data_IF_662081234907
#
_entry.id   IF_662081234907
#
_cell.length_a   1.000
_cell.length_b   1.000
_cell.length_c   1.000
_cell.angle_alpha   90.00
_cell.angle_beta   90.00
_cell.angle_gamma   90.00
#
_symmetry.space_group_name_H-M   'P 1'
#
loop_
_entity.id
_entity.type
_entity.pdbx_description
1 polymer ?
#
# COMPACT_ATOMS: atom_id res chain seq x y z
N UNK A 1 -1.34 26.34 -35.38
CA UNK A 1 -2.49 25.53 -34.45
C UNK A 1 -2.16 24.55 -34.14
N UNK A 2 -0.97 23.87 -34.51
CA UNK A 2 -0.82 22.13 -33.64
C UNK A 2 0.08 22.44 -32.24
N UNK A 3 0.43 23.61 -32.01
CA UNK A 3 0.96 24.18 -31.15
C UNK A 3 -0.13 24.25 -29.49
N UNK A 4 -0.95 25.00 -30.25
CA UNK A 4 -2.71 24.74 -29.26
C UNK A 4 -3.16 23.34 -28.97
N UNK A 5 -2.90 22.50 -29.91
CA UNK A 5 -3.56 20.91 -29.79
C UNK A 5 -2.81 20.46 -28.71
N UNK A 6 -1.27 20.68 -28.88
CA UNK A 6 -0.63 19.43 -28.36
C UNK A 6 -0.81 20.57 -26.41
N UNK A 7 -0.79 21.36 -26.13
CA UNK A 7 -1.10 22.01 -24.92
C UNK A 7 -2.01 21.49 -24.36
N UNK A 8 -3.35 21.71 -24.94
CA UNK A 8 -4.68 21.15 -24.94
C UNK A 8 -4.57 19.50 -24.07
N UNK A 9 -3.73 18.72 -25.31
CA UNK A 9 -3.66 17.49 -24.66
C UNK A 9 -3.17 17.00 -23.18
N UNK A 10 -1.47 18.28 -23.11
CA UNK A 10 -0.58 17.76 -22.18
C UNK A 10 -1.73 18.15 -20.73
N UNK A 11 -2.36 18.93 -20.97
CA UNK A 11 -3.30 19.78 -19.61
C UNK A 11 -4.43 18.85 -19.58
N UNK A 12 -5.15 18.41 -20.47
CA UNK A 12 -6.28 17.10 -20.27
C UNK A 12 -5.59 15.86 -19.83
N UNK A 13 -4.59 15.58 -20.15
CA UNK A 13 -3.96 14.50 -19.54
C UNK A 13 -3.10 14.34 -17.91
N UNK A 14 -2.99 15.44 -17.59
CA UNK A 14 -2.37 15.82 -16.29
C UNK A 14 -3.68 15.96 -15.50
N UNK A 15 -5.10 16.80 -15.71
CA UNK A 15 -5.63 16.54 -15.13
C UNK A 15 -6.87 14.98 -15.18
N UNK A 16 -6.30 14.13 -16.00
CA UNK A 16 -6.93 12.85 -15.76
C UNK A 16 -6.45 12.17 -15.20
N UNK A 17 -4.91 12.27 -14.88
CA UNK A 17 -4.04 11.73 -13.94
C UNK A 17 -4.36 11.83 -12.49
N UNK A 18 -4.32 13.71 -12.42
CA UNK A 18 -5.22 13.72 -10.76
C UNK A 18 -6.17 13.05 -10.31
N UNK A 19 -6.89 13.37 -11.35
CA UNK A 19 -8.12 12.57 -10.82
C UNK A 19 -8.62 11.24 -10.86
N UNK A 20 -7.74 10.17 -11.39
CA UNK A 20 -7.26 8.83 -11.53
C UNK A 20 -7.18 8.62 -10.34
N UNK A 21 -5.94 9.26 -9.74
CA UNK A 21 -5.24 9.52 -8.70
C UNK A 21 -6.22 9.37 -6.91
N UNK A 22 -7.33 10.77 -7.50
CA UNK A 22 -7.66 10.86 -6.40
C UNK A 22 -9.44 9.62 -5.96
N UNK A 23 -9.37 9.20 -7.68
CA UNK A 23 -10.59 8.13 -7.22
C UNK A 23 -10.26 6.39 -6.61
N UNK A 24 -8.39 6.13 -7.27
CA UNK A 24 -7.39 5.42 -6.48
C UNK A 24 -7.49 5.65 -5.01
N UNK A 25 -7.17 6.61 -4.61
CA UNK A 25 -6.67 7.09 -2.76
C UNK A 25 -8.39 6.78 -2.58
N UNK A 26 -9.65 7.47 -2.74
CA UNK A 26 -10.96 6.99 -2.39
C UNK A 26 -11.28 5.49 -2.17
N UNK A 27 -10.76 4.70 -2.88
CA UNK A 27 -10.80 3.01 -3.37
C UNK A 27 -10.11 2.31 -2.42
N UNK A 28 -8.65 2.53 -1.84
CA UNK A 28 -7.87 2.27 -1.48
C UNK A 28 -8.51 2.22 0.61
N UNK A 29 -8.67 3.59 0.30
CA UNK A 29 -9.32 4.49 1.91
C UNK A 29 -10.54 3.41 1.91
N UNK A 30 -11.69 3.31 1.40
CA UNK A 30 -12.63 2.29 0.89
C UNK A 30 -12.44 0.63 1.69
N UNK A 31 -11.00 0.66 1.11
CA UNK A 31 -10.47 -0.62 1.51
C UNK A 31 -10.25 -1.08 2.90
N UNK A 32 -9.38 -0.44 2.95
CA UNK A 32 -8.45 -0.32 4.69
C UNK A 32 -9.95 -0.47 5.62
N UNK A 33 -10.83 0.36 5.18
CA UNK A 33 -11.80 0.01 6.70
C UNK A 33 -12.57 -1.28 6.25
N UNK A 34 -13.19 -1.36 4.81
CA UNK A 34 -13.31 -2.90 4.84
C UNK A 34 -12.86 -4.25 4.95
N UNK A 35 -11.18 -3.98 5.27
CA UNK A 35 -10.17 -4.87 5.63
C UNK A 35 -10.24 -4.78 6.73
N UNK A 36 -10.01 -3.83 7.61
CA UNK A 36 -10.14 -3.69 9.16
C UNK A 36 -11.41 -4.61 9.66
N UNK A 37 -12.43 -4.13 9.11
CA UNK A 37 -13.53 -4.57 9.62
C UNK A 37 -13.79 -6.28 9.14
N UNK A 38 -13.55 -6.69 8.13
CA UNK A 38 -13.39 -7.72 8.11
C UNK A 38 -12.78 -8.97 8.79
N UNK A 39 -11.56 -8.34 9.21
CA UNK A 39 -10.51 -9.53 9.55
C UNK A 39 -10.33 -8.92 10.87
N UNK A 40 -10.78 -7.84 11.69
CA UNK A 40 -10.44 -7.50 13.10
C UNK A 40 -8.64 -7.51 13.42
N UNK A 41 -7.96 -7.10 12.30
CA UNK A 41 -7.07 -6.83 12.28
C UNK A 41 -6.40 -5.13 12.88
N UNK A 42 -5.97 -4.65 13.91
CA UNK A 42 -6.03 -3.56 14.47
C UNK A 42 -5.48 -2.52 13.15
N UNK A 43 -4.69 -2.94 12.81
CA UNK A 43 -4.29 -1.50 11.83
C UNK A 43 -4.24 -1.92 10.47
N UNK A 44 -4.84 -1.21 9.28
CA UNK A 44 -5.01 -1.05 8.18
C UNK A 44 -4.16 0.44 7.66
N UNK A 45 -3.48 -0.03 6.13
CA UNK A 45 -2.28 0.85 5.90
C UNK A 45 -2.83 0.89 4.33
N UNK A 46 -2.95 1.26 3.67
CA UNK A 46 -2.83 1.60 2.01
C UNK A 46 -2.27 2.96 1.36
N UNK A 47 -1.89 2.50 0.58
CA UNK A 47 -1.01 3.69 -0.61
C UNK A 47 -1.48 3.34 -2.08
N UNK A 48 -1.28 4.45 -2.82
CA UNK A 48 -0.90 4.49 -4.61
C UNK A 48 0.24 4.56 -5.14
N UNK A 49 0.49 3.82 -5.95
CA UNK A 49 2.01 3.38 -6.57
C UNK A 49 2.17 5.12 -7.63
N UNK A 50 2.39 5.64 -7.49
CA UNK A 50 2.99 6.90 -8.36
C UNK A 50 3.90 7.18 -9.27
N UNK A 51 4.44 7.51 -9.82
CA UNK A 51 5.47 7.90 -10.53
C UNK A 51 6.95 7.18 -10.25
N UNK A 52 7.45 6.90 -10.62
CA UNK A 52 8.84 5.95 -10.61
C UNK A 52 9.16 5.29 -9.37
N UNK A 53 7.69 4.42 -9.51
CA UNK A 53 7.54 3.30 -8.65
C UNK A 53 7.94 3.45 -7.08
N UNK A 54 6.84 4.77 -6.51
CA UNK A 54 6.80 5.43 -5.71
C UNK A 54 5.32 5.16 -4.50
N UNK A 55 5.68 4.46 -3.21
CA UNK A 55 4.42 4.17 -3.06
C UNK A 55 4.33 5.26 -1.44
N UNK A 56 3.14 6.02 -1.35
CA UNK A 56 3.13 6.88 -0.10
C UNK A 56 1.83 6.48 0.33
N UNK A 57 2.08 6.50 1.58
CA UNK A 57 1.63 5.67 2.62
C UNK A 57 0.43 6.72 3.69
N UNK A 58 -0.34 6.99 2.78
CA UNK A 58 -1.19 8.32 3.13
C UNK A 58 -2.73 8.07 3.58
N UNK A 59 -3.00 6.34 3.44
CA UNK A 59 -4.36 6.15 4.16
C UNK A 59 -3.50 5.16 5.10
N UNK A 60 -4.04 5.32 6.77
CA UNK A 60 -4.18 4.18 7.83
C UNK A 60 -5.37 4.38 8.54
N UNK A 61 -5.65 3.35 9.25
CA UNK A 61 -6.39 2.83 10.36
C UNK A 61 -6.11 2.25 11.53
N UNK A 62 -6.01 2.71 12.71
CA UNK A 62 -5.39 2.44 13.86
C UNK A 62 -3.81 2.45 14.18
N UNK A 63 -3.50 3.56 13.62
CA UNK A 63 -1.92 3.91 14.18
C UNK A 63 -1.91 4.76 15.76
N UNK A 64 -1.19 4.30 16.29
CA UNK A 64 -1.13 4.99 17.38
C UNK A 64 -0.33 5.94 17.67
N UNK A 65 0.58 5.91 16.37
CA UNK A 65 1.81 7.85 16.39
C UNK A 65 1.39 8.14 14.95
N UNK A 66 2.00 9.11 14.45
CA UNK A 66 2.27 9.82 13.22
C UNK A 66 3.44 8.98 12.78
N UNK A 67 4.24 7.99 13.08
CA UNK A 67 5.59 7.91 12.53
C UNK A 67 5.53 7.51 11.26
N UNK A 68 4.24 6.98 10.99
CA UNK A 68 4.63 5.92 9.39
C UNK A 68 3.95 7.17 8.39
N UNK A 69 3.02 8.18 8.91
CA UNK A 69 1.96 9.07 7.91
C UNK A 69 2.95 9.52 7.14
N UNK A 70 2.11 9.43 5.51
CA UNK A 70 2.82 9.64 4.46
C UNK A 70 3.99 9.63 4.40
N UNK A 71 4.74 7.83 4.57
CA UNK A 71 6.12 7.52 4.46
C UNK A 71 5.72 6.80 3.26
N UNK A 72 6.89 7.38 2.10
CA UNK A 72 7.48 7.31 0.82
C UNK A 72 7.85 5.97 0.82
N UNK A 73 7.39 4.91 0.36
CA UNK A 73 8.71 3.58 0.24
C UNK A 73 8.52 3.56 -1.01
N UNK A 74 9.66 3.05 -1.67
CA UNK A 74 10.58 3.08 -2.82
C UNK A 74 10.54 1.66 -3.34
N UNK A 75 10.66 1.07 -4.39
CA UNK A 75 10.55 0.16 -4.94
C UNK A 75 11.45 -0.71 -4.77
N UNK A 76 10.86 -2.28 -4.23
CA UNK A 76 12.42 -2.96 -3.69
C UNK A 76 12.80 -2.79 -2.27
N UNK A 77 12.41 -1.62 -1.53
CA UNK A 77 12.63 -1.26 -0.03
C UNK A 77 11.77 -1.97 0.74
N UNK A 78 11.69 -2.28 1.74
CA UNK A 78 11.13 -2.68 2.72
C UNK A 78 9.98 -3.57 2.55
N UNK A 79 9.03 -3.55 2.97
CA UNK A 79 7.70 -4.86 3.04
C UNK A 79 6.89 -4.22 1.46
N UNK A 80 6.25 -2.66 1.62
CA UNK A 80 5.18 -2.46 0.42
C UNK A 80 6.70 -2.11 -0.95
N UNK A 81 7.91 -2.09 -0.73
CA UNK A 81 8.98 -1.91 -2.10
C UNK A 81 9.17 -3.43 -2.65
N UNK A 82 8.73 -4.59 -1.78
CA UNK A 82 9.19 -6.03 -1.97
C UNK A 82 8.30 -6.65 -2.80
N UNK A 83 7.08 -5.71 -2.38
CA UNK A 83 5.20 -6.06 -2.85
C UNK A 83 5.61 -5.52 -4.60
N UNK A 84 5.59 -4.08 -4.31
CA UNK A 84 5.99 -3.65 -5.60
C UNK A 84 6.75 -4.18 -6.91
N UNK A 85 8.16 -4.71 -6.25
CA UNK A 85 9.30 -5.34 -6.91
C UNK A 85 8.23 -6.76 -7.45
N UNK A 86 7.75 -7.86 -6.71
CA UNK A 86 7.76 -8.92 -6.96
C UNK A 86 6.49 -9.19 -8.10
N UNK A 87 5.37 -8.19 -7.50
CA UNK A 87 3.85 -8.86 -7.28
C UNK A 87 3.05 -9.26 -6.92
N UNK A 88 3.63 -9.78 -5.33
CA UNK A 88 2.98 -10.94 -4.57
C UNK A 88 2.97 -10.20 -3.42
N UNK A 89 2.34 -11.35 -2.70
CA UNK A 89 2.07 -10.82 -1.28
C UNK A 89 3.29 -10.97 -0.36
N UNK A 90 3.39 -9.94 0.80
CA UNK A 90 4.77 -10.55 1.68
C UNK A 90 3.85 -10.39 2.84
N UNK A 91 4.35 -11.10 3.94
CA UNK A 91 4.22 -11.42 4.99
C UNK A 91 5.68 -11.53 6.71
N UNK A 92 5.59 -10.80 7.35
CA UNK A 92 6.55 -10.78 7.94
C UNK A 92 6.02 -10.62 9.20
N UNK A 93 6.50 -11.99 10.08
CA UNK A 93 5.64 -12.38 11.63
C UNK A 93 6.73 -11.50 12.62
N UNK A 94 7.99 -11.03 12.45
CA UNK A 94 8.80 -10.28 13.11
C UNK A 94 9.74 -9.25 12.63
N UNK A 95 9.37 -7.98 12.21
CA UNK A 95 9.26 -7.22 11.34
C UNK A 95 10.86 -6.71 11.72
N UNK A 96 11.50 -6.68 12.79
CA UNK A 96 13.06 -6.42 12.94
C UNK A 96 13.62 -7.27 12.61
N UNK A 97 13.53 -8.74 12.23
CA UNK A 97 14.06 -10.07 12.33
C UNK A 97 14.13 -10.20 11.13
N UNK A 98 12.85 -9.91 9.79
CA UNK A 98 12.69 -10.45 8.75
C UNK A 98 13.41 -9.97 8.03
N UNK A 99 14.18 -11.69 6.96
CA UNK A 99 15.31 -11.32 6.51
C UNK A 99 14.93 -11.51 4.87
N UNK A 100 13.70 -11.18 4.56
CA UNK A 100 12.78 -11.46 3.39
C UNK A 100 13.15 -9.63 3.08
N UNK A 101 13.17 -8.60 3.77
CA UNK A 101 12.97 -7.99 3.58
C UNK A 101 14.27 -6.37 3.49
N UNK A 102 14.15 -5.86 3.09
CA UNK A 102 15.30 -4.80 3.67
C UNK A 102 15.04 -3.75 4.32
N UNK A 103 15.66 -3.41 5.08
CA UNK A 103 15.38 -2.71 6.85
C UNK A 103 15.59 -0.91 6.91
N UNK A 104 15.05 -0.19 5.46
CA UNK A 104 15.21 1.66 5.58
C UNK A 104 14.47 2.05 5.96
N UNK A 105 13.47 1.45 6.49
CA UNK A 105 11.92 2.09 7.30
C UNK A 105 11.59 1.56 8.75
N UNK A 106 13.06 0.72 8.86
CA UNK A 106 12.86 0.22 10.85
C UNK A 106 12.55 1.68 11.77
N UNK A 107 13.27 2.66 11.12
CA UNK A 107 13.14 3.98 12.20
C UNK A 107 11.37 4.47 12.22
N UNK A 108 10.74 4.27 11.43
CA UNK A 108 9.38 4.60 11.49
C UNK A 108 8.49 3.68 12.11
N UNK A 109 9.11 2.35 11.40
CA UNK A 109 7.69 1.17 11.68
C UNK A 109 8.37 0.47 13.22
N UNK A 110 8.98 0.58 13.43
CA UNK A 110 9.40 0.19 15.00
C UNK A 110 9.31 1.35 15.50
N UNK A 111 9.36 2.93 15.49
CA UNK A 111 8.59 3.82 16.27
C UNK A 111 7.06 3.93 16.16
N UNK A 112 6.26 3.21 15.28
CA UNK A 112 5.00 3.16 15.55
C UNK A 112 4.66 1.84 16.32
N UNK A 113 5.93 0.94 16.46
CA UNK A 113 5.77 -0.80 17.44
C UNK A 113 5.08 -1.02 16.79
N UNK A 114 5.27 -1.32 15.58
CA UNK A 114 4.65 -2.63 14.74
C UNK A 114 5.44 -3.77 14.63
N UNK A 115 4.96 -4.73 14.62
CA UNK A 115 6.04 -5.85 14.97
C UNK A 115 5.46 -6.75 13.71
N UNK A 116 4.20 -7.51 13.35
CA UNK A 116 4.11 -8.29 12.54
C UNK A 116 3.25 -7.48 10.82
N UNK A 117 3.14 -7.61 9.54
CA UNK A 117 2.84 -7.02 9.35
C UNK A 117 2.68 -8.30 7.59
N UNK A 118 1.49 -7.96 6.93
CA UNK A 118 1.45 -8.12 5.96
C UNK A 118 0.77 -7.29 4.92
N UNK A 119 1.56 -7.20 3.53
CA UNK A 119 1.30 -6.19 2.30
C UNK A 119 1.03 -6.89 1.38
N UNK A 120 -0.24 -6.77 0.58
CA UNK A 120 -0.61 -7.66 -1.15
C UNK A 120 -0.67 -6.07 -2.26
N UNK A 121 -0.56 -6.47 -3.08
CA UNK A 121 -0.85 -5.88 -4.02
C UNK A 121 -1.77 -5.69 -4.96
N UNK A 122 -2.69 -4.49 -5.20
CA UNK A 122 -3.69 -4.16 -5.94
C UNK A 122 -3.05 -4.08 -7.02
N UNK A 123 -3.33 -4.87 -8.47
CA UNK A 123 -2.86 -5.55 -10.01
C UNK A 123 -3.59 -4.84 -10.79
N UNK A 124 -3.22 -3.92 -11.75
CA UNK A 124 -4.41 -4.10 -13.03
C UNK A 124 -3.66 -3.59 -13.96
N UNK A 125 -4.10 -4.57 -15.19
CA UNK A 125 -3.53 -5.46 -16.01
C UNK A 125 -2.14 -5.90 -15.54
N UNK A 126 -0.62 -5.27 -15.64
CA UNK A 126 0.35 -5.82 -15.46
C UNK A 126 1.31 -5.13 -14.15
N UNK A 127 0.39 -3.59 -13.89
CA UNK A 127 1.39 -2.87 -13.08
C UNK A 127 0.48 -2.77 -11.20
N UNK A 128 1.11 -3.06 -10.16
CA UNK A 128 0.99 -2.65 -9.26
C UNK A 128 0.56 -1.37 -9.20
N UNK A 129 -0.87 -1.23 -8.87
CA UNK A 129 -1.16 0.22 -8.91
C UNK A 129 -1.12 0.92 -7.17
N UNK A 130 -1.85 -0.31 -6.33
CA UNK A 130 -1.76 0.12 -4.87
C UNK A 130 -0.83 -1.02 -3.96
N UNK A 131 -0.97 -0.76 -3.13
CA UNK A 131 -0.22 -1.95 -1.80
C UNK A 131 -1.41 -1.30 -0.34
N UNK A 132 -2.10 -2.82 -0.44
CA UNK A 132 -2.44 -2.83 1.08
C UNK A 132 -1.85 -3.44 1.60
N UNK A 133 -2.18 -2.85 3.43
CA UNK A 133 -1.37 -3.84 4.76
C UNK A 133 -1.83 -3.63 5.76
N UNK A 134 -1.64 -4.95 6.34
CA UNK A 134 -2.55 -4.92 7.93
C UNK A 134 -1.55 -5.26 8.93
N UNK A 135 -1.55 -4.99 9.95
CA UNK A 135 -0.55 -5.26 10.78
C UNK A 135 -1.02 -4.86 12.45
N UNK A 136 -0.25 -5.77 13.30
CA UNK A 136 0.02 -5.53 14.44
C UNK A 136 0.90 -5.28 15.43
N UNK A 137 0.86 -4.61 16.60
CA UNK A 137 1.85 -4.43 17.55
C UNK A 137 2.55 -5.45 18.21
N UNK A 138 2.25 -6.80 18.09
CA UNK A 138 2.91 -7.96 18.76
C UNK A 138 3.44 -8.66 17.43
N UNK A 139 4.43 -9.87 17.95
CA UNK A 139 4.84 -10.99 17.18
C UNK A 139 3.57 -12.31 16.53
N UNK A 140 2.85 -11.97 15.53
CA UNK A 140 1.80 -12.55 15.25
C UNK A 140 1.90 -13.18 13.96
N UNK A 141 2.19 -14.84 13.57
CA UNK A 141 1.42 -14.92 12.21
C UNK A 141 0.22 -15.34 11.56
N UNK A 142 0.01 -14.44 10.29
CA UNK A 142 -1.49 -14.00 9.76
C UNK A 142 -1.37 -15.40 9.28
N UNK A 143 -3.13 -15.96 9.88
CA UNK A 143 -3.51 -17.24 9.47
C UNK A 143 -3.99 -17.02 7.56
N UNK A 144 -4.17 -17.90 7.56
CA UNK A 144 -4.41 -18.05 5.61
C UNK A 144 -6.01 -17.48 5.49
N UNK A 145 -7.20 -17.50 6.63
CA UNK A 145 -8.11 -16.94 6.63
C UNK A 145 -8.14 -15.43 6.21
N UNK A 146 -6.73 -14.64 6.71
CA UNK A 146 -6.87 -13.15 7.07
C UNK A 146 -6.38 -12.99 5.60
N UNK A 147 -5.24 -14.00 5.27
CA UNK A 147 -4.50 -13.69 4.09
C UNK A 147 -5.52 -13.99 2.83
N UNK A 148 -6.49 -14.95 2.57
CA UNK A 148 -7.33 -14.75 1.85
C UNK A 148 -8.60 -13.81 1.56
N UNK A 149 -8.63 -12.83 3.16
CA UNK A 149 -9.60 -11.55 3.03
C UNK A 149 -9.02 -11.06 2.29
N UNK A 150 -7.56 -10.71 2.93
CA UNK A 150 -6.74 -9.24 1.98
C UNK A 150 -6.87 -9.56 0.70
N UNK A 151 -6.35 -10.99 -0.15
CA UNK A 151 -6.29 -11.41 -1.44
C UNK A 151 -7.72 -11.15 -2.09
N UNK A 152 -9.17 -10.89 -1.47
CA UNK A 152 -10.51 -11.17 -2.05
C UNK A 152 -10.74 -9.05 -1.63
N UNK A 153 -10.21 -8.43 -0.90
CA UNK A 153 -10.32 -6.98 -1.12
C UNK A 153 -8.97 -6.78 -1.99
N UNK A 154 -8.05 -6.78 -2.41
CA UNK A 154 -7.11 -6.24 -3.37
C UNK A 154 -7.96 -6.66 -4.63
N UNK A 155 -8.31 -7.82 -5.05
CA UNK A 155 -9.24 -7.88 -6.21
C UNK A 155 -10.54 -7.42 -6.70
N UNK A 156 -11.14 -6.90 -5.58
CA UNK A 156 -12.24 -6.18 -5.58
C UNK A 156 -11.97 -4.95 -6.07
N UNK A 157 -10.60 -4.40 -6.31
CA UNK A 157 -10.11 -2.82 -6.72
C UNK A 157 -9.80 -3.06 -8.14
N UNK A 158 -9.37 -4.13 -8.39
CA UNK A 158 -8.53 -4.81 -9.19
C UNK A 158 -9.68 -4.89 -10.89
N UNK A 159 -11.10 -4.36 -10.54
CA UNK A 159 -11.96 -4.48 -11.58
C UNK A 159 -12.07 -2.93 -11.78
#
# INVERSE_FOLDING_TARGET
>A
MDEENAGRGVAGSAASDAQRRRRDLASVRSAISALREATGIPVTIGGVVGEGHTLVLSESLGMRTSAMKDLTVHYGAGVGGRVMATGKPVGVADYPRAGVITHEYDLPVLSEGLRSMAAIPVVVGKDVRAVLYAGVHSSVRFGEKVLNQMAATARALEQ
#
